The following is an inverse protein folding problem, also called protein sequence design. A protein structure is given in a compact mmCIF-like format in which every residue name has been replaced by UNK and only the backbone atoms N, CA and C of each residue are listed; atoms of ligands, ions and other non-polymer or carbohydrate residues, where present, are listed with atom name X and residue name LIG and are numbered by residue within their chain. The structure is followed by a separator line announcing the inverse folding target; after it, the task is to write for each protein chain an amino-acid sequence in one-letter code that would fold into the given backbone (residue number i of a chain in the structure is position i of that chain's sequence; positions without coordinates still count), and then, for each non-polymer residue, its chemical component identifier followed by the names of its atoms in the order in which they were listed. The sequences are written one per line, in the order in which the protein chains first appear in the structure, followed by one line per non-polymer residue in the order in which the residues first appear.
data_IF_871388409475
#
_entry.id   IF_871388409475
#
_cell.length_a   1.000
_cell.length_b   1.000
_cell.length_c   1.000
_cell.angle_alpha   90.00
_cell.angle_beta   90.00
_cell.angle_gamma   90.00
#
_symmetry.space_group_name_H-M   'P 1'
#
loop_
_entity.id
_entity.type
_entity.pdbx_description
1 polymer ?
#
# COMPACT_ATOMS: atom_id res chain seq x y z
N UNK A 1 55.15 72.64 -0.23
CA UNK A 1 54.36 72.53 -0.65
C UNK A 1 53.91 70.90 -0.39
N UNK A 2 53.43 70.13 0.49
CA UNK A 2 52.52 68.92 -0.28
C UNK A 2 51.21 68.50 -0.12
N UNK A 3 50.61 68.13 -1.51
CA UNK A 3 49.17 68.08 -1.43
C UNK A 3 48.71 66.55 -0.81
N UNK A 4 47.82 66.66 0.71
CA UNK A 4 47.48 65.19 1.03
C UNK A 4 46.23 65.08 0.59
N UNK A 5 46.23 63.48 -0.40
CA UNK A 5 45.15 63.08 -0.81
C UNK A 5 44.16 62.30 0.07
N UNK A 6 42.73 62.97 0.28
CA UNK A 6 42.06 61.97 1.11
C UNK A 6 41.51 60.56 0.55
N UNK A 7 41.65 59.77 1.06
CA UNK A 7 41.15 58.41 0.55
C UNK A 7 39.75 58.19 1.24
N UNK A 8 38.62 58.41 0.43
CA UNK A 8 37.13 57.80 0.90
C UNK A 8 37.16 56.45 0.78
N UNK A 9 37.39 55.74 1.95
CA UNK A 9 37.24 54.06 1.91
C UNK A 9 35.20 53.88 1.74
N UNK A 10 34.71 53.48 0.71
CA UNK A 10 33.09 53.14 0.85
C UNK A 10 33.18 51.96 0.98
N UNK A 11 32.38 51.64 2.22
CA UNK A 11 31.92 50.27 2.88
C UNK A 11 30.75 49.98 2.34
N UNK A 12 30.98 48.98 1.46
CA UNK A 12 29.49 48.62 0.88
C UNK A 12 28.83 47.14 1.88
N UNK A 13 27.92 47.77 2.18
CA UNK A 13 27.17 46.51 2.98
C UNK A 13 26.49 46.02 2.51
N UNK A 14 26.67 44.19 2.62
CA UNK A 14 26.01 43.84 2.01
C UNK A 14 25.29 42.86 2.77
N UNK A 15 24.09 43.63 2.72
CA UNK A 15 22.67 42.86 2.75
C UNK A 15 22.67 41.47 2.63
N UNK A 16 22.29 40.53 3.41
CA UNK A 16 21.89 38.91 3.00
C UNK A 16 20.03 39.21 3.02
N UNK A 17 19.99 39.18 1.87
CA UNK A 17 18.62 38.92 2.00
C UNK A 17 18.23 37.42 2.51
N UNK A 18 17.63 36.97 3.66
CA UNK A 18 17.00 35.75 4.30
C UNK A 18 15.79 35.64 2.92
N UNK A 19 15.94 34.73 2.81
CA UNK A 19 14.91 33.89 2.70
C UNK A 19 13.92 33.20 2.67
N UNK A 20 12.81 33.78 2.81
CA UNK A 20 11.80 32.97 3.68
C UNK A 20 11.72 31.97 4.20
N UNK A 21 12.07 31.51 4.90
CA UNK A 21 11.88 29.46 5.09
C UNK A 21 10.15 29.75 5.28
N UNK A 22 10.19 28.21 4.37
CA UNK A 22 8.83 28.09 4.16
C UNK A 22 8.36 27.41 5.32
N UNK A 23 7.45 27.99 6.13
CA UNK A 23 6.40 27.63 7.43
C UNK A 23 5.55 26.30 7.61
N UNK A 24 6.45 24.92 8.02
CA UNK A 24 5.78 24.08 8.19
C UNK A 24 4.37 24.01 8.16
N UNK A 25 3.73 23.74 6.97
CA UNK A 25 2.28 23.44 7.91
C UNK A 25 1.37 22.76 8.61
N UNK A 26 1.07 23.89 9.73
CA UNK A 26 0.18 23.34 10.92
C UNK A 26 -0.41 22.05 10.65
N UNK A 27 0.04 20.88 11.75
CA UNK A 27 -1.18 20.07 11.73
C UNK A 27 -3.18 19.69 11.65
N UNK A 28 -3.15 21.24 11.63
CA UNK A 28 -4.70 21.78 11.75
C UNK A 28 -4.90 21.56 10.01
N UNK A 29 -4.23 22.52 9.33
CA UNK A 29 -4.75 22.06 7.82
C UNK A 29 -4.57 21.14 7.32
N UNK A 30 -3.84 19.84 7.69
CA UNK A 30 -3.80 18.84 6.75
C UNK A 30 -5.19 18.50 7.14
N UNK A 31 -5.08 18.65 8.54
CA UNK A 31 -6.80 18.01 8.92
C UNK A 31 -7.71 18.36 8.40
N UNK A 32 -7.99 19.27 7.75
CA UNK A 32 -9.11 20.45 7.19
C UNK A 32 -9.10 19.56 6.02
N UNK A 33 -7.78 19.54 5.17
CA UNK A 33 -8.20 18.28 3.83
C UNK A 33 -8.39 17.22 4.16
N UNK A 34 -8.26 16.50 4.98
CA UNK A 34 -8.73 14.85 5.21
C UNK A 34 -9.81 15.04 5.05
N UNK A 35 -10.69 16.12 5.89
CA UNK A 35 -12.39 15.72 6.38
C UNK A 35 -13.24 16.34 4.85
N UNK A 36 -12.63 16.75 3.53
CA UNK A 36 -13.07 16.64 2.50
C UNK A 36 -12.78 16.00 1.08
N UNK A 37 -13.10 14.57 1.14
CA UNK A 37 -12.58 13.62 -0.12
C UNK A 37 -13.19 13.93 -1.43
N UNK A 38 -12.66 14.05 -2.40
CA UNK A 38 -13.10 14.35 -3.64
C UNK A 38 -14.75 14.07 -3.93
N UNK A 39 -15.11 15.17 -4.77
CA UNK A 39 -16.36 14.49 -5.52
C UNK A 39 -16.63 13.49 -5.84
N UNK A 40 -17.72 12.87 -6.94
CA UNK A 40 -17.78 11.61 -7.00
C UNK A 40 -17.02 11.53 -8.51
N UNK A 41 -17.81 13.09 -9.13
CA UNK A 41 -16.66 12.98 -10.93
C UNK A 41 -15.61 13.19 -10.75
N UNK A 42 -14.92 13.86 -9.82
CA UNK A 42 -13.48 13.97 -9.75
C UNK A 42 -12.97 12.67 -9.68
N UNK A 43 -13.65 11.46 -8.65
CA UNK A 43 -13.16 10.69 -8.49
C UNK A 43 -13.35 9.68 -9.86
N UNK A 44 -14.74 9.46 -10.57
CA UNK A 44 -14.44 8.79 -11.34
C UNK A 44 -13.42 8.62 -12.33
N UNK A 45 -13.04 10.40 -12.97
CA UNK A 45 -11.80 10.33 -13.26
C UNK A 45 -10.31 9.86 -13.06
N UNK A 46 -10.53 10.00 -11.75
CA UNK A 46 -9.14 9.31 -10.74
C UNK A 46 -9.12 7.84 -11.37
N UNK A 47 -10.34 7.23 -11.43
CA UNK A 47 -10.33 5.55 -11.98
C UNK A 47 -9.58 5.35 -13.16
N UNK A 48 -9.60 6.23 -13.90
CA UNK A 48 -8.86 6.08 -15.29
C UNK A 48 -7.05 6.39 -15.20
N UNK A 49 -6.60 6.35 -13.93
CA UNK A 49 -5.35 6.81 -14.15
C UNK A 49 -4.91 4.45 -13.76
N UNK A 50 -6.05 3.77 -13.25
CA UNK A 50 -6.04 2.37 -13.24
C UNK A 50 -6.67 1.76 -14.01
N UNK A 51 -7.00 1.99 -15.03
CA UNK A 51 -7.25 1.07 -16.02
C UNK A 51 -6.15 0.82 -16.83
N UNK A 52 -6.38 -0.16 -17.44
CA UNK A 52 -5.80 -1.65 -17.88
C UNK A 52 -5.89 -2.31 -18.96
N UNK A 53 -5.36 -2.78 -19.71
CA UNK A 53 -5.55 -4.08 -20.90
C UNK A 53 -5.97 -5.26 -20.26
N UNK A 54 -7.56 -5.38 -20.30
CA UNK A 54 -7.62 -6.76 -19.48
C UNK A 54 -7.31 -7.81 -20.50
N UNK A 55 -7.42 -8.11 -21.63
CA UNK A 55 -7.03 -8.87 -22.95
C UNK A 55 -5.81 -9.05 -23.41
N UNK A 56 -4.69 -8.56 -22.13
CA UNK A 56 -3.24 -8.48 -22.39
C UNK A 56 -3.05 -9.82 -21.92
N UNK A 57 -2.07 -11.01 -23.02
CA UNK A 57 -1.79 -12.44 -22.33
C UNK A 57 -1.13 -12.31 -20.54
N UNK A 58 -1.58 -13.30 -19.68
CA UNK A 58 -0.62 -13.42 -18.85
C UNK A 58 0.60 -13.20 -18.97
N UNK A 59 1.47 -14.58 -19.77
CA UNK A 59 2.64 -14.62 -19.98
C UNK A 59 3.38 -15.51 -18.66
N UNK A 60 2.26 -16.20 -17.85
CA UNK A 60 2.43 -16.66 -16.74
C UNK A 60 3.46 -17.91 -16.68
N UNK A 61 4.66 -17.74 -15.89
CA UNK A 61 5.67 -18.68 -15.27
C UNK A 61 5.75 -19.12 -14.04
N UNK A 62 5.62 -20.51 -14.04
CA UNK A 62 6.26 -21.00 -13.04
C UNK A 62 7.48 -20.82 -12.25
N UNK A 63 8.52 -20.76 -11.35
CA UNK A 63 9.79 -20.64 -11.24
C UNK A 63 9.85 -21.88 -10.59
N UNK A 64 9.37 -22.09 -9.29
CA UNK A 64 9.74 -22.85 -8.82
C UNK A 64 8.41 -23.29 -7.57
N UNK A 65 8.35 -24.59 -7.25
CA UNK A 65 7.05 -24.95 -6.24
C UNK A 65 7.85 -26.05 -5.07
N UNK A 66 6.91 -25.62 -3.84
CA UNK A 66 7.18 -25.98 -2.93
C UNK A 66 6.46 -26.40 -2.26
N UNK A 67 6.60 -27.29 -1.15
CA UNK A 67 5.40 -27.78 -0.27
C UNK A 67 5.97 -27.83 1.23
N UNK A 68 5.10 -27.23 2.20
CA UNK A 68 5.55 -27.36 3.29
C UNK A 68 4.77 -27.18 4.43
N UNK A 69 4.55 -27.88 5.49
CA UNK A 69 3.75 -27.74 6.39
C UNK A 69 2.09 -27.78 6.08
N UNK A 70 1.38 -28.70 4.82
CA UNK A 70 0.43 -28.60 4.24
C UNK A 70 -0.07 -27.81 3.33
N UNK A 71 0.75 -26.45 3.49
CA UNK A 71 0.89 -25.73 2.29
C UNK A 71 1.93 -25.56 0.63
N UNK A 72 1.08 -25.73 0.26
CA UNK A 72 2.02 -25.73 -1.48
C UNK A 72 2.01 -24.17 -1.77
N UNK A 73 3.29 -23.80 -1.94
CA UNK A 73 3.68 -22.18 -2.25
C UNK A 73 4.48 -22.31 -3.62
N UNK A 74 3.83 -21.97 -5.30
CA UNK A 74 4.11 -21.01 -6.05
C UNK A 74 4.84 -19.98 -6.03
N UNK A 75 6.43 -20.04 -6.63
CA UNK A 75 6.99 -19.03 -6.93
C UNK A 75 6.43 -18.33 -8.22
N UNK A 76 5.98 -17.65 -8.64
CA UNK A 76 5.81 -17.24 -10.08
C UNK A 76 5.60 -15.66 -10.51
N UNK A 77 5.63 -15.60 -12.09
CA UNK A 77 5.77 -14.42 -12.46
C UNK A 77 4.55 -14.15 -13.73
N UNK A 78 3.97 -13.30 -13.26
CA UNK A 78 2.83 -12.43 -14.61
C UNK A 78 3.05 -11.42 -15.57
N UNK A 79 2.72 -11.13 -16.54
CA UNK A 79 2.49 -9.77 -17.10
C UNK A 79 1.63 -9.06 -16.51
N UNK A 80 1.66 -7.73 -16.07
CA UNK A 80 1.05 -7.21 -15.16
C UNK A 80 0.04 -6.00 -16.29
N UNK A 81 0.85 -5.48 -16.37
CA UNK A 81 0.88 -4.15 -17.51
C UNK A 81 1.82 -4.14 -18.50
N UNK A 82 1.88 -3.98 -19.96
CA UNK A 82 2.82 -3.99 -21.15
C UNK A 82 3.77 -3.68 -20.92
N UNK A 83 4.88 -4.58 -20.71
CA UNK A 83 6.28 -4.07 -20.84
C UNK A 83 6.44 -4.46 -19.08
N UNK A 84 5.65 -4.48 -18.25
CA UNK A 84 5.77 -4.81 -16.89
C UNK A 84 5.37 -5.88 -16.32
N UNK A 85 6.20 -6.42 -15.60
CA UNK A 85 5.94 -8.01 -15.10
C UNK A 85 5.47 -7.72 -13.55
N UNK A 86 4.55 -8.52 -12.88
CA UNK A 86 4.78 -8.82 -11.34
C UNK A 86 5.38 -10.20 -11.04
N UNK A 87 6.10 -10.37 -10.01
CA UNK A 87 6.29 -11.48 -9.30
C UNK A 87 5.79 -11.83 -7.64
N UNK A 88 5.72 -13.12 -7.58
CA UNK A 88 4.31 -13.07 -6.48
C UNK A 88 4.58 -14.26 -6.41
N UNK A 89 4.29 -15.12 -5.13
CA UNK A 89 3.82 -16.45 -4.18
C UNK A 89 2.67 -16.82 -4.26
N UNK A 90 2.17 -17.53 -4.54
CA UNK A 90 0.85 -18.26 -4.78
C UNK A 90 0.98 -19.46 -3.39
N UNK A 91 0.38 -19.36 -1.97
CA UNK A 91 0.25 -19.91 -0.93
C UNK A 91 -1.08 -20.85 -1.13
N UNK A 92 -1.25 -22.49 -1.43
CA UNK A 92 -2.42 -23.01 -1.47
C UNK A 92 -2.31 -23.94 -0.43
N UNK A 93 -4.09 -24.31 0.58
CA UNK A 93 -3.72 -25.48 1.03
C UNK A 93 -3.35 -26.86 0.18
N UNK A 94 -2.77 -27.62 0.52
CA UNK A 94 -2.64 -28.79 -0.10
C UNK A 94 -3.41 -29.74 -0.84
N UNK A 95 -4.65 -29.70 -0.05
CA UNK A 95 -5.63 -30.56 -0.08
C UNK A 95 -6.00 -30.36 -1.73
N UNK A 96 -6.67 -31.47 -2.54
CA UNK A 96 -7.33 -31.26 -3.44
C UNK A 96 -8.72 -30.50 -3.29
N UNK A 97 -8.70 -29.59 -4.69
CA UNK A 97 -9.62 -28.28 -4.61
C UNK A 97 -10.98 -29.27 -4.95
N UNK A 98 -12.29 -29.23 -4.24
CA UNK A 98 -13.40 -29.87 -4.65
C UNK A 98 -14.10 -28.55 -5.46
N UNK A 99 -13.95 -27.22 -5.33
CA UNK A 99 -14.62 -26.57 -5.84
C UNK A 99 -13.63 -25.17 -5.86
N UNK A 100 -14.23 -24.05 -6.37
CA UNK A 100 -13.37 -22.45 -6.12
C UNK A 100 -12.81 -22.04 -4.78
N UNK A 101 -11.56 -21.65 -4.64
CA UNK A 101 -10.93 -20.78 -3.55
C UNK A 101 -11.66 -19.81 -3.47
N UNK A 102 -12.02 -19.26 -1.86
CA UNK A 102 -11.65 -18.06 -1.41
C UNK A 102 -10.48 -17.57 -1.48
N UNK A 103 -10.03 -16.68 -1.79
CA UNK A 103 -8.78 -15.76 -1.73
C UNK A 103 -8.53 -15.07 -1.15
N UNK A 104 -6.96 -14.51 -0.82
CA UNK A 104 -6.99 -13.20 -0.61
C UNK A 104 -5.61 -12.47 -1.52
N UNK A 105 -5.35 -11.41 -1.93
CA UNK A 105 -4.27 -10.85 -2.38
C UNK A 105 -3.77 -10.35 -1.21
N UNK A 106 -2.15 -10.44 -1.04
CA UNK A 106 -1.78 -9.59 -0.08
C UNK A 106 -0.53 -8.94 -0.34
N UNK A 107 -0.63 -7.27 0.00
CA UNK A 107 0.25 -6.73 -0.30
C UNK A 107 1.18 -6.39 1.30
N UNK A 108 2.53 -6.08 0.53
CA UNK A 108 3.59 -6.23 1.96
C UNK A 108 4.45 -4.83 2.40
N UNK A 109 4.69 -4.70 3.26
CA UNK A 109 5.42 -3.23 3.78
C UNK A 109 6.46 -3.22 3.09
N UNK A 110 6.75 -2.06 3.67
CA UNK A 110 8.12 -0.94 2.67
C UNK A 110 9.43 -1.75 2.92
N UNK A 111 10.01 -2.81 2.91
CA UNK A 111 10.56 -3.70 3.24
C UNK A 111 11.35 -3.92 1.75
N UNK A 112 12.93 -4.13 1.57
CA UNK A 112 13.32 -4.33 0.12
C UNK A 112 13.31 -5.87 0.20
N UNK A 113 12.60 -7.06 0.99
CA UNK A 113 12.14 -8.33 0.35
C UNK A 113 11.22 -8.73 -0.53
N UNK A 114 10.10 -7.52 -0.51
CA UNK A 114 9.00 -7.57 -0.84
C UNK A 114 7.70 -8.88 -0.40
N UNK A 115 7.66 -9.27 -1.25
CA UNK A 115 6.57 -10.58 -1.20
C UNK A 115 7.38 -11.57 -0.09
N UNK A 116 8.86 -11.37 -0.08
CA UNK A 116 9.50 -12.35 1.19
C UNK A 116 9.71 -11.58 1.96
N UNK A 117 9.28 -10.58 2.56
CA UNK A 117 9.08 -9.63 4.09
C UNK A 117 8.54 -10.94 4.90
N UNK A 118 9.17 -10.94 6.48
CA UNK A 118 8.89 -11.88 7.07
C UNK A 118 7.73 -12.18 7.71
N UNK A 119 6.56 -10.33 7.67
CA UNK A 119 5.49 -10.59 7.69
C UNK A 119 4.66 -11.34 6.87
N UNK A 120 5.04 -11.48 5.55
CA UNK A 120 4.25 -12.16 4.10
C UNK A 120 4.62 -13.63 4.73
N UNK A 121 5.65 -13.50 5.04
CA UNK A 121 6.27 -15.22 5.05
C UNK A 121 5.34 -16.09 6.47
N UNK A 122 5.23 -15.00 7.62
CA UNK A 122 4.66 -15.65 8.53
C UNK A 122 2.70 -15.59 8.17
N UNK A 123 2.50 -14.69 7.19
CA UNK A 123 0.66 -14.49 7.39
C UNK A 123 0.19 -15.06 6.13
N UNK A 124 1.02 -15.31 5.15
CA UNK A 124 0.58 -15.99 4.18
C UNK A 124 -0.02 -17.65 3.99
N UNK A 125 1.00 -18.68 4.99
CA UNK A 125 0.91 -19.56 5.21
C UNK A 125 -0.40 -19.81 6.28
N UNK A 126 -0.32 -19.19 7.17
CA UNK A 126 -1.58 -18.99 8.12
C UNK A 126 -2.74 -18.93 7.39
N UNK A 127 -2.68 -18.01 6.46
CA UNK A 127 -4.15 -17.64 6.23
C UNK A 127 -4.35 -19.19 5.20
N UNK A 128 -3.23 -19.66 4.31
CA UNK A 128 -3.64 -20.79 3.22
C UNK A 128 -4.11 -21.79 3.83
N UNK A 129 -3.57 -22.46 5.52
CA UNK A 129 -3.67 -23.41 6.39
C UNK A 129 -5.37 -23.15 6.75
N UNK A 130 -6.04 -22.02 6.45
CA UNK A 130 -7.04 -21.53 7.06
C UNK A 130 -8.18 -22.01 6.10
N UNK A 131 -7.80 -22.32 4.59
CA UNK A 131 -8.38 -22.97 3.50
C UNK A 131 -8.46 -21.32 2.32
N UNK A 132 -7.57 -20.93 2.61
CA UNK A 132 -7.90 -19.57 1.18
C UNK A 132 -6.58 -19.74 0.81
N UNK A 133 -6.65 -19.24 -0.66
CA UNK A 133 -5.58 -19.35 -1.44
C UNK A 133 -5.09 -17.76 -1.35
N UNK A 134 -3.63 -17.21 -1.04
CA UNK A 134 -2.93 -16.30 -1.01
C UNK A 134 -1.60 -15.92 -2.12
N UNK A 135 -2.66 -14.67 -2.46
CA UNK A 135 -1.42 -14.19 -3.65
C UNK A 135 -0.92 -13.04 -3.39
N UNK A 136 0.87 -13.23 -2.72
CA UNK A 136 1.74 -12.28 -2.50
C UNK A 136 2.18 -11.67 -3.09
N UNK A 137 2.16 -10.46 -3.86
CA UNK A 137 2.54 -9.83 -4.67
C UNK A 137 4.02 -8.67 -4.17
N UNK A 138 4.74 -8.82 -5.20
CA UNK A 138 6.06 -7.61 -5.26
C UNK A 138 5.37 -6.32 -5.64
N UNK A 139 5.29 -5.50 -4.90
CA UNK A 139 4.63 -4.20 -5.02
C UNK A 139 6.21 -3.39 -5.92
N UNK A 140 5.80 -2.60 -6.92
CA UNK A 140 7.15 -2.02 -8.00
C UNK A 140 8.00 -1.46 -7.07
N UNK A 141 9.19 -1.13 -7.75
CA UNK A 141 10.28 -1.35 -7.36
C UNK A 141 11.08 -2.01 -5.65
N UNK A 142 9.90 -2.99 -5.57
CA UNK A 142 10.66 -4.25 -4.30
C UNK A 142 10.62 -5.33 -4.68
N UNK A 143 11.70 -5.89 -3.71
CA UNK A 143 11.70 -7.41 -4.27
C UNK A 143 12.25 -7.81 -5.31
N UNK A 144 11.62 -8.58 -6.56
CA UNK A 144 12.42 -8.94 -7.30
C UNK A 144 12.07 -8.08 -8.30
N UNK A 145 11.41 -6.62 -8.66
CA UNK A 145 11.25 -5.50 -8.77
C UNK A 145 12.13 -4.19 -8.76
N UNK A 146 12.76 -4.81 -7.88
CA UNK A 146 13.87 -3.75 -7.46
C UNK A 146 14.71 -3.04 -8.39
N UNK A 147 15.30 -1.70 -8.53
CA UNK A 147 16.05 -0.70 -9.43
C UNK A 147 16.96 -0.29 -8.58
N UNK A 148 17.67 0.40 -9.72
CA UNK A 148 18.47 1.17 -9.14
C UNK A 148 17.91 2.54 -8.59
N UNK A 149 16.52 2.81 -8.53
CA UNK A 149 15.77 3.89 -7.83
C UNK A 149 16.04 3.82 -6.43
N UNK A 150 15.78 2.61 -5.69
CA UNK A 150 16.06 2.34 -4.30
C UNK A 150 17.22 1.30 -4.08
N UNK A 151 18.44 1.81 -3.37
CA UNK A 151 19.76 0.80 -3.13
C UNK A 151 20.16 0.80 -1.72
N UNK A 152 19.58 0.93 -0.85
CA UNK A 152 19.73 1.47 0.47
C UNK A 152 18.63 0.83 1.45
N UNK A 153 17.24 1.10 1.03
CA UNK A 153 15.52 1.00 1.29
C UNK A 153 15.71 1.48 2.69
N UNK A 154 16.73 2.34 3.41
CA UNK A 154 16.33 3.13 4.29
C UNK A 154 14.65 3.87 4.14
N UNK A 155 14.45 4.37 5.49
CA UNK A 155 13.16 5.46 5.44
C UNK A 155 13.19 6.75 4.26
N UNK A 156 15.01 7.48 4.80
CA UNK A 156 15.17 8.54 4.25
C UNK A 156 15.16 8.18 2.97
N UNK A 157 16.06 7.48 2.21
CA UNK A 157 15.75 7.56 0.62
C UNK A 157 14.33 6.89 -0.21
N UNK A 158 13.73 5.92 0.75
CA UNK A 158 12.19 5.64 0.19
C UNK A 158 11.57 7.20 0.04
N UNK A 159 11.54 8.23 1.49
CA UNK A 159 10.80 9.31 1.51
C UNK A 159 11.17 10.11 0.22
N UNK A 160 12.54 10.04 -0.23
CA UNK A 160 13.63 11.47 -0.88
C UNK A 160 13.28 10.84 -2.26
N UNK A 161 13.03 9.17 -2.33
CA UNK A 161 12.96 9.13 -4.27
C UNK A 161 11.87 8.54 -4.64
N UNK A 162 10.39 8.51 -3.59
CA UNK A 162 9.55 7.71 -4.24
C UNK A 162 7.93 8.86 -3.24
N UNK A 163 8.02 8.55 -1.90
CA UNK A 163 6.95 8.81 -1.56
C UNK A 163 7.13 10.47 -1.50
N UNK A 164 7.86 10.93 -1.22
CA UNK A 164 8.02 12.43 -1.36
C UNK A 164 8.20 13.04 -2.91
N UNK A 165 7.94 12.43 -3.57
CA UNK A 165 8.31 12.73 -4.92
C UNK A 165 7.15 12.24 -5.76
N UNK A 166 5.99 13.48 -5.58
CA UNK A 166 4.31 12.83 -5.74
C UNK A 166 4.32 12.66 -7.43
N UNK A 167 5.11 12.19 -8.38
CA UNK A 167 4.71 12.07 -10.07
C UNK A 167 5.40 10.59 -9.61
N UNK A 168 6.11 10.37 -9.13
CA UNK A 168 6.58 9.13 -8.83
C UNK A 168 5.92 7.89 -7.86
N UNK A 169 5.47 9.04 -6.77
CA UNK A 169 4.09 8.09 -5.81
C UNK A 169 3.47 7.86 -6.75
N UNK A 170 2.63 8.55 -7.42
CA UNK A 170 1.71 8.48 -8.35
C UNK A 170 1.43 7.89 -9.28
N UNK A 171 2.71 7.48 -9.96
CA UNK A 171 3.15 6.16 -11.02
C UNK A 171 3.43 5.15 -10.13
N UNK A 172 3.71 4.79 -8.55
CA UNK A 172 3.76 3.47 -7.85
C UNK A 172 2.54 3.17 -7.21
N UNK A 173 2.04 4.16 -7.46
CA UNK A 173 -0.09 3.56 -6.76
C UNK A 173 -0.57 3.04 -7.63
N UNK A 174 -0.54 4.04 -9.18
CA UNK A 174 -0.81 3.47 -10.59
C UNK A 174 -0.34 2.05 -10.61
N UNK A 175 0.33 1.89 -10.59
CA UNK A 175 1.05 0.61 -11.14
C UNK A 175 0.83 -0.50 -10.28
N UNK A 176 0.85 -0.55 -8.88
CA UNK A 176 0.35 -1.26 -7.57
C UNK A 176 -1.31 -1.52 -7.97
N UNK A 177 -2.12 -0.37 -8.19
CA UNK A 177 -3.48 -0.91 -8.21
C UNK A 177 -3.56 -1.87 -9.33
N UNK A 178 -2.85 -1.76 -10.89
CA UNK A 178 -3.35 -2.20 -12.38
C UNK A 178 -2.79 -3.93 -11.85
N UNK A 179 -1.86 -3.87 -10.77
CA UNK A 179 -0.97 -4.93 -10.51
C UNK A 179 -2.14 -6.13 -9.37
N UNK A 180 -2.81 -5.24 -8.57
CA UNK A 180 -3.81 -6.10 -7.98
C UNK A 180 -5.09 -6.60 -8.78
N UNK A 181 -5.44 -5.51 -9.81
CA UNK A 181 -6.42 -5.70 -10.39
C UNK A 181 -5.97 -7.21 -11.75
N UNK A 182 -4.84 -6.85 -11.83
CA UNK A 182 -4.26 -8.41 -12.35
C UNK A 182 -4.06 -9.33 -12.02
N UNK A 183 -3.86 -9.15 -10.71
CA UNK A 183 -3.61 -10.48 -9.76
C UNK A 183 -5.24 -11.53 -9.11
N UNK A 184 -5.91 -10.46 -9.25
CA UNK A 184 -7.61 -10.61 -9.79
C UNK A 184 -7.59 -11.55 -10.63
N UNK A 185 -7.95 -11.15 -12.06
CA UNK A 185 -8.06 -11.55 -12.58
C UNK A 185 -7.46 -13.22 -13.19
N UNK A 186 -5.77 -13.04 -12.88
CA UNK A 186 -4.80 -14.70 -12.69
C UNK A 186 -5.47 -15.01 -12.07
N UNK A 187 -6.01 -14.93 -10.21
CA UNK A 187 -6.64 -15.88 -9.31
C UNK A 187 -7.96 -16.36 -10.30
N UNK A 188 -8.60 -15.60 -10.57
CA UNK A 188 -10.33 -16.35 -11.19
C UNK A 188 -9.89 -17.14 -12.32
N UNK A 189 -8.81 -16.67 -13.63
CA UNK A 189 -8.65 -17.33 -14.60
C UNK A 189 -7.82 -18.42 -14.71
N UNK A 190 -6.94 -18.10 -14.11
CA UNK A 190 -6.11 -19.38 -14.22
C UNK A 190 -5.28 -19.95 -12.84
N UNK A 191 -6.13 -19.77 -11.71
CA UNK A 191 -5.71 -20.00 -10.58
C UNK A 191 -6.97 -21.12 -9.46
N UNK A 192 -8.24 -21.29 -10.33
CA UNK A 192 -9.66 -21.15 -9.76
C UNK A 192 -10.02 -20.70 -8.52
N UNK A 193 -9.79 -19.40 -8.48
CA UNK A 193 -10.24 -18.70 -7.50
C UNK A 193 -11.95 -18.35 -7.77
N UNK A 194 -12.69 -18.73 -6.51
CA UNK A 194 -14.14 -17.54 -6.68
C UNK A 194 -14.16 -16.41 -7.13
N UNK A 195 -14.65 -15.73 -7.80
CA UNK A 195 -14.53 -13.80 -8.12
C UNK A 195 -15.23 -13.04 -6.98
N UNK A 196 -16.32 -13.93 -6.69
CA UNK A 196 -16.98 -13.38 -5.71
C UNK A 196 -16.16 -13.03 -4.11
N UNK A 197 -15.35 -13.98 -3.64
CA UNK A 197 -14.84 -14.40 -2.41
C UNK A 197 -13.03 -13.82 -2.58
N UNK A 198 -12.80 -13.26 -3.01
CA UNK A 198 -11.36 -12.17 -3.20
C UNK A 198 -11.19 -11.34 -2.25
N UNK A 199 -10.57 -11.18 -0.98
CA UNK A 199 -9.77 -10.02 -0.34
C UNK A 199 -9.16 -9.55 -0.76
N UNK A 200 -8.39 -8.58 -0.38
CA UNK A 200 -7.23 -7.91 -0.09
C UNK A 200 -6.99 -7.19 0.73
N UNK A 201 -5.76 -7.92 1.59
CA UNK A 201 -4.88 -7.44 2.65
C UNK A 201 -3.25 -6.82 2.09
N UNK A 202 -3.62 -5.68 2.84
CA UNK A 202 -2.17 -4.96 2.62
C UNK A 202 -1.50 -4.68 4.28
N UNK A 203 -0.59 -4.56 4.27
CA UNK A 203 0.68 -4.21 5.59
C UNK A 203 1.21 -2.85 5.35
N UNK A 204 1.22 -1.62 6.43
CA UNK A 204 2.08 -0.79 6.35
C UNK A 204 2.17 0.42 5.11
N UNK A 205 3.05 0.10 4.05
CA UNK A 205 2.95 0.60 2.81
C UNK A 205 1.84 0.21 2.26
N UNK A 206 2.08 -1.21 2.24
CA UNK A 206 0.64 -1.72 1.24
C UNK A 206 -0.15 -2.07 1.98
N UNK A 207 -0.70 -1.12 3.08
CA UNK A 207 -2.17 -0.85 3.41
C UNK A 207 -2.51 0.13 3.44
N UNK A 208 -1.58 1.05 2.62
CA UNK A 208 -2.20 2.26 2.17
C UNK A 208 -2.66 2.25 0.62
N UNK A 209 -2.11 1.81 -0.10
CA UNK A 209 -2.29 1.27 -1.21
C UNK A 209 -3.62 -0.17 -1.11
N UNK A 210 -3.84 -0.39 -0.51
CA UNK A 210 -5.03 -1.72 -0.37
C UNK A 210 -6.29 -0.20 0.08
N UNK A 211 -5.89 0.61 0.86
CA UNK A 211 -7.04 1.43 0.91
C UNK A 211 -7.69 1.96 -0.77
N UNK A 212 -6.80 2.24 -1.29
CA UNK A 212 -6.85 2.93 -3.03
C UNK A 212 -7.21 2.04 -3.69
N UNK A 213 -6.84 0.95 -3.91
CA UNK A 213 -6.62 -0.70 -4.82
C UNK A 213 -8.33 -0.67 -4.60
N UNK A 214 -8.75 -0.97 -3.12
CA UNK A 214 -9.73 -1.82 -2.46
C UNK A 214 -11.10 -0.70 -2.93
N UNK A 215 -10.98 0.20 -3.32
CA UNK A 215 -12.11 1.26 -4.02
C UNK A 215 -12.03 1.24 -5.63
N UNK A 216 -10.85 1.15 -5.77
CA UNK A 216 -10.50 0.98 -7.83
C UNK A 216 -11.18 0.69 -8.05
N UNK A 217 -11.04 -1.59 -7.71
CA UNK A 217 -11.44 -2.62 -7.88
C UNK A 217 -12.67 -3.01 -7.25
N UNK A 218 -14.00 -3.02 -7.55
CA UNK A 218 -15.04 -3.15 -6.73
C UNK A 218 -15.68 -4.53 -7.20
N UNK A 219 -14.66 -5.44 -7.92
CA UNK A 219 -14.79 -7.05 -7.42
C UNK A 219 -14.14 -7.74 -6.64
N UNK A 220 -13.09 -6.63 -5.55
CA UNK A 220 -12.81 -7.09 -4.03
C UNK A 220 -13.84 -7.59 -3.57
N UNK A 221 -14.16 -8.58 -2.73
CA UNK A 221 -15.10 -8.84 -1.92
C UNK A 221 -14.89 -8.30 -0.33
N UNK A 222 -13.48 -7.98 -0.21
CA UNK A 222 -13.00 -7.31 1.35
C UNK A 222 -11.92 -6.60 1.74
N UNK A 223 -11.61 -5.89 2.15
CA UNK A 223 -10.47 -4.99 2.55
C UNK A 223 -9.41 -5.06 3.75
N UNK A 224 -8.71 -5.47 4.16
CA UNK A 224 -8.09 -5.58 5.14
C UNK A 224 -6.54 -4.58 5.16
N UNK A 225 -6.68 -3.73 6.07
CA UNK A 225 -5.55 -2.92 6.38
C UNK A 225 -4.96 -2.72 7.79
N UNK A 226 -3.41 -3.32 7.73
CA UNK A 226 -2.67 -3.75 8.97
C UNK A 226 -1.56 -2.86 8.79
N UNK A 227 -1.51 -1.59 9.95
CA UNK A 227 -0.37 -0.69 10.30
C UNK A 227 -0.29 0.00 9.61
N UNK A 228 -1.35 0.40 8.47
CA UNK A 228 -1.91 1.58 7.92
C UNK A 228 -2.39 2.78 8.30
N UNK A 229 -2.19 4.06 7.65
CA UNK A 229 -2.90 5.29 7.61
C UNK A 229 -3.06 6.37 6.94
N UNK A 230 -3.02 7.24 6.70
CA UNK A 230 -2.95 8.48 5.59
C UNK A 230 -1.64 8.51 4.94
N UNK A 231 -0.73 9.18 5.88
CA UNK A 231 0.63 9.12 5.69
C UNK A 231 1.21 8.25 7.03
N UNK A 232 2.80 8.42 6.57
CA UNK A 232 4.05 8.20 7.73
C UNK A 232 4.33 9.39 8.00
N UNK A 233 5.00 9.10 9.07
CA UNK A 233 5.62 10.25 10.32
C UNK A 233 6.53 11.15 9.49
N UNK A 234 7.57 10.88 7.66
CA UNK A 234 7.94 11.45 6.79
C UNK A 234 7.19 11.89 5.57
N UNK A 235 6.10 12.07 5.51
CA UNK A 235 5.34 12.02 4.20
C UNK A 235 4.97 13.69 4.21
N UNK A 236 5.09 14.28 3.19
CA UNK A 236 4.93 15.91 3.13
C UNK A 236 3.30 15.75 2.22
N UNK A 237 2.90 15.18 1.92
CA UNK A 237 1.75 15.08 1.03
C UNK A 237 1.49 14.31 -0.34
N UNK A 238 1.16 14.27 -0.64
CA UNK A 238 0.09 13.49 -2.06
C UNK A 238 -0.15 14.27 -2.72
N UNK A 239 -0.49 14.09 -4.21
CA UNK A 239 -1.20 13.94 -5.33
C UNK A 239 -3.02 13.46 -4.58
N UNK A 240 -4.01 14.17 -4.65
CA UNK A 240 -4.89 13.55 -4.37
C UNK A 240 -5.57 12.58 -5.12
N UNK A 241 -5.28 12.18 -6.38
CA UNK A 241 -5.29 11.20 -6.84
C UNK A 241 -4.60 9.78 -6.30
N UNK A 242 -3.45 10.06 -5.85
CA UNK A 242 -2.67 8.97 -4.83
C UNK A 242 -2.85 8.87 -3.64
N UNK A 243 -4.24 9.71 -3.29
CA UNK A 243 -4.25 9.95 -1.54
C UNK A 243 -5.17 8.82 -1.33
N UNK A 244 -4.90 8.02 -0.03
CA UNK A 244 -5.87 6.95 0.58
C UNK A 244 -7.62 7.68 0.99
N UNK A 245 -7.42 8.60 1.62
CA UNK A 245 -8.41 9.69 2.09
C UNK A 245 -9.57 9.86 1.13
N UNK A 246 -9.29 10.05 -0.49
CA UNK A 246 -9.80 9.74 -1.63
C UNK A 246 -10.94 8.84 -1.63
N UNK A 247 -10.47 8.04 -1.40
CA UNK A 247 -10.88 6.16 -1.39
C UNK A 247 -11.33 5.47 -0.67
N UNK A 248 -10.99 5.68 0.40
CA UNK A 248 -11.44 4.44 1.83
C UNK A 248 -12.71 4.61 1.81
N UNK A 249 -13.50 6.04 2.30
CA UNK A 249 -14.92 6.00 2.20
C UNK A 249 -15.84 5.02 1.25
N UNK A 250 -15.25 5.12 0.37
CA UNK A 250 -15.67 3.99 -1.31
C UNK A 250 -15.65 2.84 -1.30
N UNK A 251 -15.14 2.18 -0.26
CA UNK A 251 -14.99 0.55 -0.09
C UNK A 251 -16.59 0.08 0.31
N UNK A 252 -16.92 0.98 1.15
CA UNK A 252 -18.38 0.82 1.55
C UNK A 252 -19.11 0.73 0.34
N UNK A 253 -19.68 -0.27 0.58
CA UNK A 253 -20.42 -1.26 1.32
C UNK A 253 -20.00 -2.73 1.54
N UNK A 254 -18.87 -3.32 1.17
CA UNK A 254 -18.14 -4.34 1.21
C UNK A 254 -17.04 -3.75 2.50
N UNK A 255 -16.71 -4.79 3.42
CA UNK A 255 -16.08 -4.99 4.43
C UNK A 255 -15.05 -4.37 4.81
N UNK A 256 -14.69 -3.77 5.73
CA UNK A 256 -12.90 -3.06 5.99
C UNK A 256 -12.84 -3.21 7.12
N UNK A 257 -11.46 -3.81 7.44
CA UNK A 257 -10.91 -4.74 8.69
C UNK A 257 -9.69 -3.19 8.52
N UNK A 258 -9.23 -2.90 9.60
CA UNK A 258 -7.94 -1.87 10.09
C UNK A 258 -7.61 -2.09 11.21
N UNK A 259 -6.12 -2.92 11.32
CA UNK A 259 -5.32 -3.14 12.63
C UNK A 259 -4.66 -2.15 12.82
N UNK A 260 -4.59 -1.38 13.76
CA UNK A 260 -3.00 -0.45 13.85
C UNK A 260 -2.51 -0.43 15.52
N UNK A 261 -1.05 -0.24 15.48
CA UNK A 261 -0.63 0.06 16.67
C UNK A 261 -1.33 1.11 17.81
N UNK A 262 -1.30 1.11 18.66
CA UNK A 262 -1.55 2.29 19.64
C UNK A 262 -0.04 3.56 19.56
N UNK A 263 1.24 3.05 19.72
CA UNK A 263 1.79 3.41 19.89
C UNK A 263 2.96 3.23 18.32
N UNK A 264 2.53 3.00 17.47
CA UNK A 264 2.82 3.05 16.05
C UNK A 264 3.42 4.86 15.73
N UNK A 265 5.22 4.71 15.49
CA UNK A 265 5.99 6.05 15.72
C UNK A 265 5.57 6.37 13.83
N UNK A 266 5.44 5.42 12.92
CA UNK A 266 5.35 5.70 11.39
C UNK A 266 4.26 5.87 11.02
N UNK A 267 3.06 5.30 11.37
CA UNK A 267 1.48 5.77 11.05
C UNK A 267 0.91 6.31 12.69
N UNK A 268 1.25 7.44 12.66
CA UNK A 268 1.14 7.54 14.06
C UNK A 268 -0.81 8.19 13.96
N UNK A 269 -1.04 7.69 15.39
CA UNK A 269 -2.80 7.27 15.66
C UNK A 269 -3.39 8.81 15.61
N UNK A 270 -2.62 10.00 16.16
CA UNK A 270 -3.53 11.33 15.85
C UNK A 270 -3.75 11.62 14.68
N UNK A 271 -2.76 11.69 14.11
CA UNK A 271 -2.39 12.32 12.65
C UNK A 271 -2.61 11.84 11.50
N UNK A 272 -2.41 10.21 11.49
CA UNK A 272 -2.35 9.47 10.45
C UNK A 272 -3.35 8.42 10.35
N UNK A 273 -3.70 7.56 11.38
CA UNK A 273 -4.48 6.65 11.48
C UNK A 273 -6.01 6.85 11.56
N UNK A 274 -6.05 8.03 12.67
CA UNK A 274 -7.77 8.23 12.77
C UNK A 274 -8.34 9.34 12.10
N UNK A 275 -7.63 10.04 11.08
CA UNK A 275 -8.44 11.06 10.75
C UNK A 275 -8.59 9.85 9.52
N UNK A 276 -8.12 8.96 8.72
CA UNK A 276 -8.57 8.09 7.64
C UNK A 276 -9.45 7.17 8.28
N UNK A 277 -9.35 7.09 9.68
CA UNK A 277 -10.48 6.27 10.21
C UNK A 277 -11.92 7.08 10.31
N UNK A 278 -11.86 8.23 10.32
CA UNK A 278 -13.22 9.05 10.44
C UNK A 278 -14.07 8.93 8.66
N UNK A 279 -12.69 8.95 7.69
CA UNK A 279 -13.77 8.69 6.33
C UNK A 279 -14.43 7.69 6.08
N UNK A 280 -14.16 6.22 6.80
CA UNK A 280 -14.67 5.07 6.60
C UNK A 280 -16.06 4.84 6.90
N UNK A 281 -16.96 3.83 5.98
CA UNK A 281 -18.22 3.68 6.23
C UNK A 281 -18.66 2.28 6.37
N UNK A 282 -19.60 2.19 6.94
CA UNK A 282 -20.00 0.57 7.50
C UNK A 282 -19.97 0.27 6.05
N UNK A 283 -20.32 -1.29 6.25
CA UNK A 283 -19.44 -2.01 7.32
C UNK A 283 -17.73 -1.87 7.96
N UNK A 284 -17.74 -1.80 9.28
CA UNK A 284 -16.28 -1.45 9.14
C UNK A 284 -15.86 -2.28 10.57
N UNK A 285 -14.72 -2.86 10.73
CA UNK A 285 -14.34 -3.32 11.88
C UNK A 285 -12.85 -2.32 12.45
N UNK A 286 -12.43 -1.89 13.55
CA UNK A 286 -11.48 -0.99 13.73
C UNK A 286 -10.60 -2.04 14.86
N UNK A 287 -9.57 -2.12 15.07
CA UNK A 287 -8.92 -2.83 16.12
C UNK A 287 -7.79 -2.10 16.45
N UNK A 288 -7.14 -2.13 17.46
CA UNK A 288 -6.48 -1.57 18.14
C UNK A 288 -5.03 -2.51 18.87
N UNK A 289 -3.58 -2.48 18.42
CA UNK A 289 -2.76 -3.93 19.14
C UNK A 289 -2.17 -2.22 19.76
N UNK A 290 -1.35 -3.00 21.33
CA UNK A 290 -0.64 -2.48 22.14
C UNK A 290 0.72 -2.33 21.98
N UNK A 291 0.69 -2.29 20.66
CA UNK A 291 2.30 -1.70 19.76
C UNK A 291 2.89 -0.53 19.09
N UNK A 292 4.43 -0.50 18.79
CA UNK A 292 4.74 -0.04 17.66
C UNK A 292 4.33 -0.12 16.59
N UNK A 293 5.02 -0.11 15.45
CA UNK A 293 4.56 -0.25 14.49
C UNK A 293 5.40 -1.87 14.10
N UNK A 294 4.61 -2.67 13.72
CA UNK A 294 5.22 -4.10 13.40
C UNK A 294 5.01 -4.77 11.83
N UNK A 295 5.77 -4.99 11.97
CA UNK A 295 5.71 -6.20 10.35
C UNK A 295 5.38 -7.81 10.75
N UNK A 296 4.56 -7.90 11.89
CA UNK A 296 3.63 -8.81 11.80
C UNK A 296 2.45 -8.68 12.64
N UNK A 297 1.50 -8.71 12.96
CA UNK A 297 0.54 -9.21 13.89
C UNK A 297 0.64 -9.87 15.24
N UNK A 298 0.35 -9.38 16.21
CA UNK A 298 -0.12 -9.92 17.90
C UNK A 298 -1.06 -11.29 17.70
N UNK A 299 -1.04 -12.27 18.52
CA UNK A 299 -1.37 -13.52 17.93
C UNK A 299 -3.35 -13.39 17.63
N UNK A 300 -3.23 -12.73 18.98
CA UNK A 300 -4.82 -11.96 18.88
C UNK A 300 -5.28 -11.49 17.73
N UNK A 301 -4.57 -10.29 17.30
CA UNK A 301 -5.08 -10.30 15.97
C UNK A 301 -4.90 -10.42 14.65
N UNK A 302 -3.49 -11.82 14.59
CA UNK A 302 -4.17 -12.83 13.38
C UNK A 302 -4.79 -13.41 13.62
N UNK A 303 -5.77 -14.19 14.74
CA UNK A 303 -6.92 -14.68 14.83
C UNK A 303 -8.18 -13.77 14.53
N UNK A 304 -7.95 -12.36 15.27
CA UNK A 304 -9.05 -11.48 14.38
C UNK A 304 -8.90 -11.42 13.11
N UNK A 305 -7.92 -11.43 12.61
CA UNK A 305 -8.01 -11.18 11.17
C UNK A 305 -8.62 -12.53 10.14
N UNK A 306 -8.09 -13.90 10.58
CA UNK A 306 -8.38 -14.93 10.23
C UNK A 306 -9.97 -15.41 9.85
N UNK A 307 -10.70 -14.91 11.26
CA UNK A 307 -12.13 -15.26 11.23
C UNK A 307 -12.70 -14.16 10.63
N UNK A 308 -12.75 -12.78 10.14
CA UNK A 308 -13.14 -11.92 9.54
C UNK A 308 -12.49 -12.09 8.05
N UNK A 309 -11.56 -12.71 7.74
CA UNK A 309 -11.67 -13.02 6.32
C UNK A 309 -12.53 -14.40 6.24
N UNK A 310 -12.83 -15.44 6.99
CA UNK A 310 -13.55 -16.16 6.90
C UNK A 310 -14.92 -15.82 7.03
N UNK A 311 -15.63 -15.14 7.53
CA UNK A 311 -16.88 -14.47 7.94
C UNK A 311 -17.11 -13.43 6.71
N UNK A 312 -15.95 -12.69 5.80
CA UNK A 312 -16.05 -12.19 4.59
C UNK A 312 -16.22 -12.79 3.68
N UNK A 313 -15.81 -13.91 3.14
CA UNK A 313 -15.53 -15.05 2.06
C UNK A 313 -16.49 -16.05 2.06
N UNK A 314 -17.63 -15.70 2.85
CA UNK A 314 -18.25 -16.86 2.45
C UNK A 314 -19.34 -17.31 1.61
#
# INVERSE_FOLDING_TARGET
MKRLRLVVLLLLTAGAAMAPHATAETPAAADAWLARPVDDQTFQTYLDFFAYDKKLPFDLRVIDTEEKDGVKREHLSFQSTRGVRAYAHLYRPAAPASQRWPSVILLHGGGPAGKDNPGVQLMAPLIARAGLNVLAIDMQYFGERSTDLLTTFTEQEKHDRIYNQQPVYLAWVTQTVKDVSRAFDLLVEQRGADAKRIALVGMSRGAIAAAIAGAADRRLAAVAMLYGGHFDALERGHLPAACPANYIGRISPRPLLMINGTHDTDMIKETSVEPLQRLTRQPKLILWAETGHQSTLTEEHRSALLRWLQESLK
#
